data_IF_978211910903
#
_entry.id   IF_978211910903
#
_cell.length_a   1.000
_cell.length_b   1.000
_cell.length_c   1.000
_cell.angle_alpha   90.00
_cell.angle_beta   90.00
_cell.angle_gamma   90.00
#
_symmetry.space_group_name_H-M   'P 1'
#
loop_
_entity.id
_entity.type
_entity.pdbx_description
1 polymer ?
#
# COMPACT_ATOMS: atom_id res chain seq x y z
N UNK A 1 9.01 9.43 8.98
CA UNK A 1 8.12 10.72 9.04
C UNK A 1 7.12 10.69 7.80
N UNK A 2 7.03 10.71 7.04
CA UNK A 2 6.16 11.72 5.93
C UNK A 2 5.51 10.34 5.54
N UNK A 3 5.59 9.48 5.29
CA UNK A 3 4.87 8.15 5.54
C UNK A 3 4.11 7.96 6.15
N UNK A 4 4.31 7.43 7.52
CA UNK A 4 3.78 7.82 8.55
C UNK A 4 2.68 8.19 8.88
N UNK A 5 3.01 9.76 8.92
CA UNK A 5 1.69 10.58 8.86
C UNK A 5 0.79 10.31 7.66
N UNK A 6 1.28 10.47 6.65
CA UNK A 6 0.14 10.07 5.59
C UNK A 6 -0.45 8.91 5.93
N UNK A 7 -0.20 7.40 6.19
CA UNK A 7 -0.98 6.31 6.22
C UNK A 7 -1.68 6.60 8.25
N UNK A 8 -1.35 7.37 9.12
CA UNK A 8 -1.78 7.72 10.07
C UNK A 8 -3.23 8.72 9.37
N UNK A 9 -3.00 9.72 8.70
CA UNK A 9 -4.46 10.34 8.25
C UNK A 9 -5.21 9.53 7.47
N UNK A 10 -5.66 8.31 6.73
CA UNK A 10 -5.95 7.37 6.39
C UNK A 10 -6.50 6.90 7.73
N UNK A 11 -5.92 6.51 8.46
CA UNK A 11 -6.50 6.01 9.90
C UNK A 11 -7.30 6.53 10.53
N UNK A 12 -6.89 7.63 11.01
CA UNK A 12 -8.07 8.85 11.13
C UNK A 12 -9.12 9.35 10.76
N UNK A 13 -9.03 9.34 9.42
CA UNK A 13 -10.24 9.07 8.32
C UNK A 13 -11.32 8.28 8.25
N UNK A 14 -10.79 6.78 8.94
CA UNK A 14 -11.63 5.41 8.70
C UNK A 14 -11.83 4.80 7.33
N UNK A 15 -10.30 5.29 6.60
CA UNK A 15 -10.41 4.32 4.99
C UNK A 15 -10.36 3.18 5.25
N UNK A 16 -9.21 2.51 6.51
CA UNK A 16 -9.39 1.28 5.90
C UNK A 16 -10.32 0.70 7.14
N UNK A 17 -11.53 0.99 7.45
CA UNK A 17 -12.53 0.50 8.08
C UNK A 17 -13.65 0.38 6.40
N UNK A 18 -13.44 0.65 5.48
CA UNK A 18 -14.11 1.06 3.96
C UNK A 18 -13.66 0.03 3.34
N UNK A 19 -12.82 -0.06 3.25
CA UNK A 19 -11.60 -0.87 1.72
C UNK A 19 -11.41 -2.34 2.01
N UNK A 20 -11.72 -2.59 1.52
CA UNK A 20 -11.30 -4.16 1.11
C UNK A 20 -10.20 -5.13 0.82
N UNK A 21 -9.07 -3.84 0.42
CA UNK A 21 -7.85 -4.19 0.36
C UNK A 21 -6.79 -3.08 0.22
N UNK A 22 -5.70 -3.32 0.19
CA UNK A 22 -4.45 -2.40 0.03
C UNK A 22 -3.25 -3.08 -0.77
N UNK A 23 -3.29 -2.14 -2.31
CA UNK A 23 -2.28 -2.20 -2.43
C UNK A 23 -1.17 -0.80 -3.07
N UNK A 24 0.57 -1.55 -2.26
CA UNK A 24 1.10 0.02 -1.85
C UNK A 24 2.46 -0.64 -2.58
N UNK A 25 2.52 0.09 -3.67
CA UNK A 25 3.40 0.68 -4.55
C UNK A 25 5.11 0.24 -3.92
N UNK A 26 5.95 0.08 -4.68
CA UNK A 26 7.50 0.39 -4.31
C UNK A 26 7.72 2.34 -3.84
N UNK A 27 8.58 2.51 -2.65
CA UNK A 27 8.92 3.52 -2.73
C UNK A 27 10.05 4.04 -3.37
N UNK A 28 10.40 4.61 -4.34
CA UNK A 28 11.49 5.11 -5.16
C UNK A 28 12.25 5.83 -4.07
N UNK A 29 13.66 5.31 -4.10
CA UNK A 29 14.67 5.53 -2.89
C UNK A 29 14.48 6.18 -1.26
N UNK A 30 13.89 5.07 -0.85
CA UNK A 30 12.72 5.00 0.04
C UNK A 30 13.98 5.64 1.60
N UNK A 31 14.26 6.63 1.81
CA UNK A 31 14.56 6.84 3.20
C UNK A 31 13.99 6.53 4.58
N UNK A 32 14.63 5.43 5.09
CA UNK A 32 14.27 4.92 6.07
C UNK A 32 14.79 5.69 7.45
N UNK A 33 15.24 6.66 7.70
CA UNK A 33 16.12 7.58 8.99
C UNK A 33 16.36 6.37 9.69
N UNK A 34 17.14 5.32 9.06
CA UNK A 34 18.46 4.39 9.74
C UNK A 34 17.61 3.41 10.50
N UNK A 35 16.39 3.04 10.38
CA UNK A 35 15.15 1.90 10.57
C UNK A 35 15.27 0.65 10.44
N UNK A 36 16.58 1.13 8.85
CA UNK A 36 15.94 -0.57 8.20
C UNK A 36 14.45 -1.02 8.12
N UNK A 37 13.46 -0.46 8.47
CA UNK A 37 12.01 -0.37 8.17
C UNK A 37 11.62 -0.46 6.49
N UNK A 38 10.99 -1.35 5.92
CA UNK A 38 10.14 -0.92 4.66
C UNK A 38 8.79 -0.23 4.77
N UNK A 39 8.38 0.39 3.87
CA UNK A 39 7.36 1.52 3.93
C UNK A 39 6.34 0.53 3.98
N UNK A 40 5.86 -0.39 4.19
CA UNK A 40 4.37 -1.98 4.37
C UNK A 40 4.69 -1.97 5.80
N UNK A 41 6.20 -2.38 6.32
CA UNK A 41 6.14 -2.34 7.84
C UNK A 41 5.29 -0.67 8.64
N UNK A 42 5.88 -0.08 8.31
CA UNK A 42 4.96 1.45 9.01
C UNK A 42 3.45 1.33 8.66
N UNK A 43 3.16 1.15 7.56
CA UNK A 43 1.64 0.81 7.40
C UNK A 43 0.82 -0.52 8.24
N UNK A 44 1.50 -1.48 8.18
CA UNK A 44 1.31 -2.42 9.20
C UNK A 44 0.92 -2.21 10.58
N UNK A 45 2.28 -1.19 10.99
CA UNK A 45 2.23 -0.84 12.54
C UNK A 45 0.71 0.27 12.39
N UNK A 46 0.71 1.38 11.57
CA UNK A 46 -0.40 2.32 11.99
C UNK A 46 -2.01 1.72 11.59
N UNK A 47 -1.73 0.62 10.99
CA UNK A 47 -3.11 -0.87 10.82
C UNK A 47 -3.77 -1.39 12.07
N UNK A 48 -2.69 -1.52 13.02
CA UNK A 48 -2.29 -1.71 14.07
C UNK A 48 -2.96 -3.42 13.43
N UNK A 49 -3.77 -3.90 14.95
CA UNK A 49 -4.99 -5.48 14.36
C UNK A 49 -5.60 -5.66 13.57
N UNK A 50 -6.04 -4.41 12.49
CA UNK A 50 -7.02 -4.35 11.24
C UNK A 50 -6.53 -5.54 10.32
N UNK A 51 -6.78 -6.39 10.08
CA UNK A 51 -6.32 -7.60 8.97
C UNK A 51 -7.00 -6.63 7.94
N UNK A 52 -6.39 -6.04 6.36
CA UNK A 52 -6.71 -5.98 5.65
C UNK A 52 -5.52 -6.52 4.10
N UNK A 53 -6.29 -7.48 3.09
CA UNK A 53 -5.41 -7.97 2.28
C UNK A 53 -4.30 -6.77 1.89
N UNK A 54 -2.89 -7.07 2.41
CA UNK A 54 -2.05 -5.87 1.82
C UNK A 54 -1.43 -7.21 0.66
N UNK A 55 -0.78 -6.05 -0.41
CA UNK A 55 0.19 -6.22 -1.37
C UNK A 55 0.93 -5.24 -1.85
N UNK A 56 2.11 -5.20 -1.35
CA UNK A 56 2.73 -4.03 -1.26
C UNK A 56 4.03 -4.65 -2.68
N UNK A 57 5.08 -3.68 -2.82
CA UNK A 57 6.25 -3.41 -3.64
C UNK A 57 5.66 -3.67 -5.20
N UNK A 58 4.39 -3.39 -5.65
CA UNK A 58 3.54 -3.24 -6.80
C UNK A 58 4.71 -1.61 -8.41
N UNK A 59 4.23 -2.66 -9.20
CA UNK A 59 5.43 -1.45 -10.20
C UNK A 59 4.06 -0.37 -10.76
N UNK A 60 3.17 0.44 -9.92
CA UNK A 60 2.91 1.63 -10.75
C UNK A 60 3.15 2.77 -9.69
N UNK A 61 4.24 2.94 -9.68
CA UNK A 61 4.76 4.03 -8.73
C UNK A 61 6.45 4.64 -9.56
N UNK A 62 6.78 5.52 -9.08
CA UNK A 62 8.27 6.41 -9.68
C UNK A 62 9.24 5.45 -10.24
N UNK A 63 9.53 4.00 -10.08
CA UNK A 63 10.31 3.05 -10.08
C UNK A 63 10.21 2.28 -11.90
N UNK A 64 10.82 2.15 -12.29
CA UNK A 64 10.61 1.79 -13.83
C UNK A 64 10.97 -0.16 -13.50
N UNK A 65 10.20 -0.86 -14.22
CA UNK A 65 9.23 -0.13 -15.25
C UNK A 65 7.98 0.21 -14.85
N UNK A 66 7.15 1.09 -14.99
CA UNK A 66 5.70 1.17 -14.23
C UNK A 66 4.64 0.61 -15.49
N UNK A 67 3.88 0.47 -14.46
CA UNK A 67 2.13 -0.11 -14.83
C UNK A 67 1.65 0.42 -14.95
N UNK A 68 0.55 0.51 -16.61
CA UNK A 68 -0.59 1.81 -15.91
C UNK A 68 -1.58 1.45 -15.76
N UNK A 69 -2.20 1.77 -14.41
CA UNK A 69 -3.13 0.96 -13.40
C UNK A 69 -4.86 1.85 -14.04
N UNK A 70 -5.34 1.39 -14.50
CA UNK A 70 -7.18 2.04 -14.17
C UNK A 70 -7.60 2.52 -13.17
N UNK A 71 -8.28 3.65 -13.06
CA UNK A 71 -8.71 4.30 -11.48
C UNK A 71 -10.19 4.14 -11.51
N UNK A 72 -11.07 4.07 -10.74
CA UNK A 72 -12.59 3.94 -10.75
C UNK A 72 -13.49 2.33 -11.39
N UNK A 73 -12.23 1.54 -11.85
CA UNK A 73 -13.18 0.35 -12.60
C UNK A 73 -13.17 -1.25 -11.10
N UNK A 74 -14.07 -1.79 -11.55
CA UNK A 74 -13.22 -2.87 -10.70
C UNK A 74 -12.51 -3.73 -10.75
N UNK A 75 -11.81 -4.44 -9.98
CA UNK A 75 -10.16 -5.06 -9.39
C UNK A 75 -10.74 -6.04 -8.27
N UNK A 76 -9.84 -7.07 -8.84
CA UNK A 76 -9.58 -8.15 -8.04
C UNK A 76 -8.15 -8.33 -7.58
N UNK A 77 -7.84 -8.64 -6.26
CA UNK A 77 -6.92 -8.66 -5.75
C UNK A 77 -6.43 -9.82 -4.79
N UNK A 78 -5.29 -10.67 -5.19
CA UNK A 78 -5.17 -11.65 -4.23
C UNK A 78 -3.71 -11.52 -3.83
N UNK A 79 -3.46 -11.08 -2.47
CA UNK A 79 -2.76 -10.56 -1.72
C UNK A 79 -1.43 -11.72 -1.81
N UNK A 80 -2.00 -13.40 -1.09
CA UNK A 80 -1.52 -14.50 -1.37
C UNK A 80 -0.58 -14.71 -2.18
N UNK A 81 -1.34 -15.06 -3.77
CA UNK A 81 -0.75 -15.68 -4.66
C UNK A 81 -0.33 -14.56 -5.72
N UNK A 82 -0.61 -12.73 -5.14
CA UNK A 82 0.15 -11.71 -5.50
C UNK A 82 -0.58 -11.74 -7.35
N UNK A 83 -1.68 -11.63 -6.89
CA UNK A 83 -2.20 -11.53 -8.70
C UNK A 83 -3.22 -9.93 -8.73
N UNK A 84 -3.50 -9.00 -9.63
CA UNK A 84 -3.97 -8.24 -9.75
C UNK A 84 -4.55 -8.16 -11.07
N UNK A 85 -6.38 -8.35 -11.37
CA UNK A 85 -6.72 -8.20 -12.39
C UNK A 85 -7.87 -7.76 -12.47
N UNK A 86 -8.26 -6.58 -13.50
CA UNK A 86 -9.16 -5.62 -14.04
C UNK A 86 -10.27 -6.61 -14.19
N UNK A 87 -11.70 -6.23 -14.02
CA UNK A 87 -12.68 -6.67 -14.10
C UNK A 87 -13.95 -6.02 -15.30
#
# INVERSE_FOLDING_TARGET
>A
ATIERSFSLLKVNGVFDKVSGIILGKHEQFDDCGTNRKPYEILLEVMQNQRIPLLADFDCCHTHPMITMPIGVQVNMDATNKTIHIL
#
